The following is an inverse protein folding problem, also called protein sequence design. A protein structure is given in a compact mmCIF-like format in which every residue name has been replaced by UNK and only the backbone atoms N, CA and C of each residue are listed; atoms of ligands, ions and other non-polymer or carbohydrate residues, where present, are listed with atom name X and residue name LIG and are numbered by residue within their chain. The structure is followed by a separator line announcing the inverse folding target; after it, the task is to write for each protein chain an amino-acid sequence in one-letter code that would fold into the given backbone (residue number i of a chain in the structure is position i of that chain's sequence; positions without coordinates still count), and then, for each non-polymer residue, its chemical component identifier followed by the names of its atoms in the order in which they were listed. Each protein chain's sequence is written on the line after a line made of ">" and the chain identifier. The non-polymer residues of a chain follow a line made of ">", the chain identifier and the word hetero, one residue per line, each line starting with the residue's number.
data_IF_061493762294
#
_entry.id   IF_061493762294
#
_cell.length_a   1.000
_cell.length_b   1.000
_cell.length_c   1.000
_cell.angle_alpha   90.00
_cell.angle_beta   90.00
_cell.angle_gamma   90.00
#
_symmetry.space_group_name_H-M   'P 1'
#
loop_
_entity.id
_entity.type
_entity.pdbx_description
1 polymer ?
#
# COMPACT_ATOMS: atom_id res chain seq x y z
N UNK A 1 19.18 -18.81 35.19
CA UNK A 1 18.18 -19.48 35.04
C UNK A 1 17.42 -19.45 33.82
N UNK A 2 17.31 -17.69 33.34
CA UNK A 2 16.80 -18.07 32.08
C UNK A 2 17.55 -18.13 30.56
N UNK A 3 18.58 -18.63 31.00
CA UNK A 3 19.53 -19.33 29.84
C UNK A 3 18.99 -20.77 29.83
N UNK A 4 18.38 -21.40 30.41
CA UNK A 4 18.09 -22.85 30.28
C UNK A 4 16.44 -22.96 29.96
N UNK A 5 16.02 -21.89 29.99
CA UNK A 5 14.68 -21.68 29.37
C UNK A 5 14.22 -22.31 28.01
N UNK A 6 13.04 -23.51 27.75
CA UNK A 6 12.66 -24.32 26.68
C UNK A 6 11.72 -22.99 25.76
N UNK A 7 11.99 -23.14 24.12
CA UNK A 7 11.63 -22.46 23.35
C UNK A 7 9.67 -22.83 23.79
N UNK A 8 9.34 -23.93 23.98
CA UNK A 8 7.86 -24.58 23.98
C UNK A 8 7.01 -24.06 24.70
N UNK A 9 7.55 -23.89 26.24
CA UNK A 9 6.83 -23.50 27.19
C UNK A 9 6.28 -22.15 27.64
N UNK A 10 6.54 -20.77 27.03
CA UNK A 10 6.28 -19.92 27.22
C UNK A 10 4.69 -19.11 26.21
N UNK A 11 3.98 -18.72 26.51
CA UNK A 11 3.13 -17.73 26.23
C UNK A 11 3.95 -16.50 25.31
N UNK A 12 3.65 -16.33 24.30
CA UNK A 12 4.49 -15.08 23.40
C UNK A 12 4.24 -13.85 24.11
N UNK A 13 3.14 -13.57 25.18
CA UNK A 13 2.71 -12.23 25.08
C UNK A 13 3.39 -12.41 26.71
N UNK A 14 3.58 -13.34 27.04
CA UNK A 14 4.18 -13.64 28.41
C UNK A 14 5.53 -13.22 28.20
N UNK A 15 6.53 -13.49 27.42
CA UNK A 15 7.70 -13.08 26.92
C UNK A 15 8.02 -11.22 26.42
N UNK A 16 7.34 -10.90 25.91
CA UNK A 16 6.91 -9.11 26.20
C UNK A 16 6.81 -8.36 27.39
N UNK A 17 5.86 -9.36 28.13
CA UNK A 17 6.01 -9.12 29.21
C UNK A 17 7.25 -8.71 30.27
N UNK A 18 7.34 -10.36 30.44
CA UNK A 18 9.24 -10.66 30.65
C UNK A 18 10.32 -9.40 30.02
N UNK A 19 10.48 -9.41 28.93
CA UNK A 19 11.12 -8.29 28.09
C UNK A 19 10.73 -6.96 29.00
N UNK A 20 9.87 -6.50 29.10
CA UNK A 20 9.73 -5.11 29.80
C UNK A 20 10.11 -5.15 30.95
N UNK A 21 9.95 -5.98 31.93
CA UNK A 21 10.48 -6.32 33.63
C UNK A 21 12.58 -6.31 33.00
N UNK A 22 12.71 -7.18 32.11
CA UNK A 22 14.14 -7.64 31.94
C UNK A 22 14.68 -6.18 31.51
N UNK A 23 14.22 -5.40 30.83
CA UNK A 23 15.03 -4.01 30.59
C UNK A 23 15.44 -3.33 31.67
N UNK A 24 15.12 -3.48 32.87
CA UNK A 24 14.72 -2.73 33.59
C UNK A 24 15.77 -3.56 34.94
N UNK A 25 16.17 -4.43 34.41
CA UNK A 25 16.73 -5.68 35.09
C UNK A 25 18.59 -5.43 34.71
N UNK A 26 19.37 -5.87 35.47
CA UNK A 26 20.94 -5.56 35.35
C UNK A 26 21.21 -7.38 35.36
N UNK A 27 20.04 -7.88 34.16
CA UNK A 27 20.80 -9.22 33.26
C UNK A 27 21.72 -8.91 32.88
N UNK A 28 22.00 -10.47 32.85
CA UNK A 28 23.39 -10.97 32.35
C UNK A 28 23.27 -10.69 30.39
N UNK A 29 24.27 -10.47 29.73
CA UNK A 29 24.33 -10.04 28.35
C UNK A 29 23.36 -11.55 27.73
N UNK A 30 24.45 -12.53 28.32
CA UNK A 30 23.87 -14.02 27.85
C UNK A 30 22.14 -14.13 27.72
N UNK A 31 21.52 -13.72 28.96
CA UNK A 31 19.55 -13.77 29.08
C UNK A 31 19.22 -12.92 28.27
N UNK A 32 19.50 -11.97 28.00
CA UNK A 32 19.20 -10.66 27.19
C UNK A 32 18.87 -11.04 25.48
N UNK A 33 19.70 -11.39 25.31
CA UNK A 33 20.40 -12.26 23.99
C UNK A 33 19.38 -13.42 23.27
N UNK A 34 19.53 -14.18 24.05
CA UNK A 34 18.62 -15.35 24.71
C UNK A 34 16.68 -15.26 24.20
N UNK A 35 16.53 -14.06 25.59
CA UNK A 35 15.23 -14.02 25.42
C UNK A 35 14.61 -13.11 24.31
N UNK A 36 15.56 -11.93 23.79
CA UNK A 36 15.71 -11.54 22.38
C UNK A 36 15.28 -12.27 20.77
N UNK A 37 16.27 -12.95 20.91
CA UNK A 37 16.20 -14.48 20.10
C UNK A 37 14.90 -15.26 20.17
N UNK A 38 14.36 -15.58 21.31
CA UNK A 38 13.27 -16.35 21.30
C UNK A 38 12.29 -15.25 20.96
N UNK A 39 12.36 -14.15 21.69
CA UNK A 39 10.71 -13.30 20.77
C UNK A 39 11.03 -13.15 19.24
N UNK A 40 12.08 -12.72 18.67
CA UNK A 40 12.39 -12.60 17.47
C UNK A 40 11.97 -13.98 16.17
N UNK A 41 11.91 -15.31 17.36
CA UNK A 41 11.97 -16.19 16.25
C UNK A 41 9.91 -16.50 16.19
N UNK A 42 9.47 -15.34 16.98
CA UNK A 42 8.10 -15.35 17.31
C UNK A 42 7.62 -14.18 16.58
N UNK A 43 8.07 -13.59 16.19
CA UNK A 43 8.03 -11.71 15.26
C UNK A 43 7.08 -11.75 14.76
N UNK A 44 6.64 -12.89 13.92
CA UNK A 44 4.93 -13.27 13.47
C UNK A 44 3.84 -13.19 13.64
N UNK A 45 4.12 -13.23 15.26
CA UNK A 45 3.26 -13.11 16.08
C UNK A 45 2.89 -11.42 17.19
N UNK A 46 3.56 -11.05 17.23
CA UNK A 46 3.83 -9.48 17.71
C UNK A 46 2.77 -8.82 16.90
N UNK A 47 2.29 -7.25 17.79
CA UNK A 47 1.71 -6.60 17.47
C UNK A 47 2.64 -5.41 17.46
N UNK A 48 2.09 -4.30 16.72
CA UNK A 48 2.44 -2.91 16.72
C UNK A 48 3.33 -2.50 18.12
N UNK A 49 2.10 -2.68 19.29
CA UNK A 49 2.93 -2.18 20.23
C UNK A 49 3.67 -2.88 20.96
N UNK A 50 3.73 -4.28 20.90
CA UNK A 50 5.20 -4.80 21.25
C UNK A 50 6.54 -3.99 20.50
N UNK A 51 6.72 -3.50 19.89
CA UNK A 51 7.62 -3.42 19.61
C UNK A 51 7.85 -1.29 19.85
N UNK A 52 6.60 -0.98 20.26
CA UNK A 52 6.96 0.03 20.74
C UNK A 52 7.72 0.31 22.47
N UNK A 53 8.83 0.10 22.08
CA UNK A 53 9.27 -0.22 23.34
C UNK A 53 10.49 1.10 23.52
N UNK A 54 10.10 1.48 24.72
CA UNK A 54 10.69 3.34 25.02
C UNK A 54 12.11 2.81 24.71
N UNK A 55 13.13 3.98 24.45
CA UNK A 55 14.15 4.18 24.26
C UNK A 55 15.19 4.53 25.39
N UNK A 56 16.46 3.78 26.02
CA UNK A 56 17.18 3.82 27.06
C UNK A 56 17.25 5.26 27.37
N UNK A 57 17.33 5.72 28.95
CA UNK A 57 17.75 6.87 29.54
C UNK A 57 18.96 7.33 28.95
N UNK A 58 19.26 8.01 28.22
CA UNK A 58 20.07 8.84 27.44
C UNK A 58 20.20 9.11 25.93
N UNK A 59 19.30 8.12 25.45
CA UNK A 59 18.99 8.81 24.15
C UNK A 59 18.02 9.28 23.58
N UNK A 60 17.82 10.27 22.78
CA UNK A 60 17.11 10.99 22.44
C UNK A 60 15.96 10.46 21.53
N UNK A 61 15.64 9.77 20.77
CA UNK A 61 14.82 9.03 20.12
C UNK A 61 13.85 8.38 20.74
N UNK A 62 12.60 8.06 20.72
CA UNK A 62 11.69 7.79 21.62
C UNK A 62 11.49 6.37 21.85
N UNK A 63 11.70 5.11 21.06
CA UNK A 63 11.69 4.41 20.52
C UNK A 63 13.08 3.08 20.29
N UNK A 64 13.31 2.00 20.99
CA UNK A 64 14.25 1.28 20.89
C UNK A 64 15.04 0.58 19.77
N UNK A 65 15.23 0.93 18.36
CA UNK A 65 14.99 0.91 16.81
C UNK A 65 16.39 -0.68 17.32
N UNK A 66 17.38 -0.44 17.93
CA UNK A 66 18.35 -1.34 17.75
C UNK A 66 17.47 -2.87 18.70
N UNK A 67 16.51 -2.49 19.43
CA UNK A 67 15.93 -3.70 19.51
C UNK A 67 15.45 -4.86 18.69
N UNK A 68 14.21 -3.88 17.72
CA UNK A 68 14.11 -4.16 17.17
C UNK A 68 14.37 -4.65 15.68
N UNK A 69 15.50 -4.22 15.59
CA UNK A 69 16.58 -4.84 14.59
C UNK A 69 16.95 -6.22 15.17
N UNK A 70 17.09 -6.44 16.26
CA UNK A 70 17.66 -7.78 17.00
C UNK A 70 16.41 -9.02 16.68
N UNK A 71 15.44 -8.23 17.02
CA UNK A 71 14.44 -8.86 16.64
C UNK A 71 14.09 -9.82 15.12
N UNK A 72 14.31 -8.98 14.21
CA UNK A 72 14.48 -8.88 12.96
C UNK A 72 15.56 -9.80 12.44
N UNK A 73 16.97 -9.96 12.97
CA UNK A 73 18.07 -10.27 12.70
C UNK A 73 17.53 -11.77 13.30
N UNK A 74 17.07 -11.99 14.29
CA UNK A 74 16.74 -13.41 14.99
C UNK A 74 15.77 -13.99 14.16
N UNK A 75 14.51 -13.16 13.34
CA UNK A 75 13.52 -14.05 12.86
C UNK A 75 14.46 -14.39 11.64
N UNK A 76 14.62 -13.76 10.77
CA UNK A 76 15.59 -14.07 9.61
C UNK A 76 16.88 -14.60 9.32
N UNK A 77 16.85 -15.37 10.76
CA UNK A 77 18.48 -15.88 11.07
C UNK A 77 19.39 -16.63 10.28
N UNK A 78 17.93 -17.76 9.45
CA UNK A 78 18.48 -18.86 8.27
C UNK A 78 18.55 -18.20 7.58
N UNK A 79 17.87 -17.02 6.95
CA UNK A 79 17.35 -16.57 5.78
C UNK A 79 16.55 -16.34 5.35
N UNK A 80 15.96 -15.58 4.71
CA UNK A 80 14.69 -15.09 4.22
C UNK A 80 13.77 -16.19 3.73
N UNK A 81 14.78 -16.98 2.57
CA UNK A 81 13.87 -17.92 2.02
C UNK A 81 13.66 -19.55 2.92
N UNK A 82 13.86 -19.54 4.39
CA UNK A 82 14.14 -20.34 4.73
C UNK A 82 12.91 -20.51 5.59
N UNK A 83 12.18 -19.02 5.87
CA UNK A 83 10.94 -18.54 6.10
C UNK A 83 9.93 -19.00 5.55
N UNK A 84 8.70 -19.48 5.93
CA UNK A 84 7.45 -20.09 5.69
C UNK A 84 6.34 -18.72 5.25
N UNK A 85 6.13 -18.45 3.61
CA UNK A 85 6.48 -17.13 3.42
C UNK A 85 4.86 -16.41 4.04
N UNK A 86 3.97 -16.94 4.87
CA UNK A 86 2.91 -16.46 5.32
C UNK A 86 3.48 -15.67 6.69
N UNK A 87 4.55 -16.66 7.38
CA UNK A 87 4.68 -15.81 8.36
C UNK A 87 6.01 -14.51 8.14
N UNK A 88 6.27 -14.60 6.97
CA UNK A 88 7.19 -13.24 6.36
C UNK A 88 6.01 -11.94 5.93
N UNK A 89 5.09 -12.57 5.42
CA UNK A 89 4.23 -11.81 4.81
C UNK A 89 4.03 -10.97 6.36
N UNK A 90 3.72 -11.15 7.06
CA UNK A 90 2.95 -10.59 8.68
C UNK A 90 3.76 -9.73 9.06
N UNK A 91 5.29 -10.23 9.10
CA UNK A 91 6.94 -9.31 9.49
C UNK A 91 7.00 -8.41 8.75
N UNK A 92 6.85 -8.66 7.37
CA UNK A 92 6.98 -7.15 6.59
C UNK A 92 5.83 -6.79 6.57
N UNK A 93 4.55 -6.54 6.90
CA UNK A 93 3.51 -5.48 7.40
C UNK A 93 3.58 -5.05 8.87
N UNK A 94 4.11 -5.95 9.56
CA UNK A 94 4.53 -5.34 10.99
C UNK A 94 5.86 -4.57 10.95
N UNK A 95 6.56 -4.61 9.81
CA UNK A 95 7.62 -3.56 9.90
C UNK A 95 7.38 -2.28 9.15
N UNK A 96 6.52 -2.67 8.17
CA UNK A 96 5.98 -1.19 7.49
C UNK A 96 5.08 -0.41 8.45
N UNK A 97 4.05 -0.96 9.12
CA UNK A 97 3.46 -0.38 10.41
C UNK A 97 5.03 0.78 11.22
N UNK A 98 5.85 -0.13 11.41
CA UNK A 98 6.57 0.49 12.19
C UNK A 98 7.08 1.43 12.01
N UNK A 99 7.64 1.31 10.44
CA UNK A 99 8.74 2.32 9.87
C UNK A 99 8.14 3.38 10.13
N UNK A 100 6.27 3.55 9.59
CA UNK A 100 5.37 4.93 9.83
C UNK A 100 5.72 5.31 11.10
N UNK A 101 5.58 4.71 12.26
CA UNK A 101 5.50 4.76 13.37
C UNK A 101 6.35 5.78 13.98
N UNK A 102 7.55 5.32 13.31
CA UNK A 102 9.04 6.01 13.26
C UNK A 102 9.39 6.97 13.06
N UNK A 103 9.20 7.33 11.88
CA UNK A 103 9.49 8.35 10.57
C UNK A 103 8.97 9.40 11.32
N UNK A 104 8.28 9.98 12.15
CA UNK A 104 7.64 11.35 12.26
C UNK A 104 8.93 11.51 14.04
N UNK A 105 10.01 10.72 14.00
CA UNK A 105 10.68 10.75 15.45
C UNK A 105 11.87 11.82 14.94
N UNK A 106 11.94 13.21 15.24
CA UNK A 106 12.77 14.33 14.77
C UNK A 106 14.24 13.82 15.19
N UNK A 107 14.15 12.97 16.43
CA UNK A 107 15.91 12.18 17.11
C UNK A 107 16.22 11.13 16.42
N UNK A 108 15.23 10.98 15.67
CA UNK A 108 15.70 9.46 14.98
C UNK A 108 16.94 9.37 13.36
N UNK A 109 17.86 8.62 13.80
CA UNK A 109 19.00 9.12 12.90
C UNK A 109 18.85 8.20 11.07
N UNK A 110 19.28 9.18 10.91
CA UNK A 110 19.28 8.26 9.18
C UNK A 110 19.66 7.08 9.15
N UNK A 111 20.61 6.49 9.50
CA UNK A 111 21.49 5.44 9.90
C UNK A 111 20.78 4.11 9.94
N UNK A 112 19.79 4.42 11.15
CA UNK A 112 18.66 3.78 11.75
C UNK A 112 17.61 3.35 11.03
N UNK A 113 16.94 4.05 10.81
CA UNK A 113 15.69 4.53 9.95
C UNK A 113 16.02 3.30 8.40
N UNK A 114 16.94 3.83 8.07
CA UNK A 114 17.40 3.06 6.39
C UNK A 114 18.10 2.13 7.22
N UNK A 115 18.06 1.28 7.95
CA UNK A 115 18.56 -0.22 8.37
C UNK A 115 17.63 -0.83 8.86
N UNK A 116 16.42 -0.15 9.48
CA UNK A 116 15.25 -1.08 9.20
C UNK A 116 14.55 -1.29 7.91
N UNK A 117 14.49 -0.43 6.79
CA UNK A 117 14.07 -0.19 5.38
C UNK A 117 14.79 -1.79 4.92
N UNK A 118 15.96 -1.74 5.07
CA UNK A 118 16.94 -2.47 4.68
C UNK A 118 17.13 -3.87 4.95
N UNK A 119 16.71 -3.98 6.43
CA UNK A 119 16.74 -5.41 7.00
C UNK A 119 15.90 -6.52 6.16
N UNK A 120 14.70 -6.18 5.70
CA UNK A 120 13.72 -6.86 5.21
C UNK A 120 14.16 -6.86 3.51
N UNK A 121 14.59 -7.44 2.95
CA UNK A 121 14.18 -7.54 1.00
C UNK A 121 13.23 -6.76 0.32
N UNK A 122 13.20 -6.17 -0.67
CA UNK A 122 12.08 -5.85 -1.39
C UNK A 122 11.54 -6.81 -2.09
N UNK A 123 11.83 -8.20 -2.39
CA UNK A 123 11.71 -9.31 -2.98
C UNK A 123 10.51 -9.98 -2.16
N UNK A 124 10.44 -9.47 -0.75
CA UNK A 124 9.39 -10.13 0.47
C UNK A 124 7.78 -9.21 0.33
N UNK A 125 8.05 -7.62 -0.22
CA UNK A 125 6.91 -7.21 -0.40
C UNK A 125 6.28 -7.04 -1.85
N UNK A 126 5.10 -6.86 -1.59
CA UNK A 126 4.13 -6.88 -2.62
C UNK A 126 4.13 -5.51 -3.34
N UNK A 127 3.83 -4.49 -2.37
CA UNK A 127 3.88 -3.05 -2.73
C UNK A 127 4.68 -2.50 -1.56
N UNK A 128 5.66 -1.02 -2.51
CA UNK A 128 6.45 -0.61 -1.78
C UNK A 128 5.50 1.12 -1.47
N UNK A 129 4.26 1.11 -0.99
CA UNK A 129 3.53 2.24 -0.74
C UNK A 129 3.47 2.75 0.49
N UNK A 130 3.69 1.51 1.89
CA UNK A 130 3.70 2.46 2.94
C UNK A 130 5.16 2.37 3.58
N UNK A 131 6.20 1.91 2.52
CA UNK A 131 7.75 2.22 2.51
C UNK A 131 7.94 3.71 2.29
N UNK A 132 7.41 3.93 1.21
CA UNK A 132 6.95 5.29 0.33
C UNK A 132 6.53 6.52 1.60
N UNK A 133 5.39 6.09 1.80
CA UNK A 133 5.08 7.14 2.90
C UNK A 133 5.42 6.91 4.45
N UNK A 134 6.61 6.02 4.84
CA UNK A 134 7.31 6.07 5.84
C UNK A 134 8.96 7.11 5.50
N UNK A 135 9.14 6.82 4.24
CA UNK A 135 9.97 7.25 3.61
C UNK A 135 9.90 9.42 3.87
N UNK A 136 8.48 9.35 2.88
CA UNK A 136 7.85 10.84 2.88
C UNK A 136 7.65 11.57 4.19
N UNK A 137 7.14 10.76 4.92
CA UNK A 137 7.00 11.07 6.70
C UNK A 137 8.57 11.81 7.19
N UNK A 138 9.39 10.76 7.39
CA UNK A 138 10.73 11.09 7.46
C UNK A 138 11.21 12.52 6.88
N UNK A 139 11.43 12.41 5.75
CA UNK A 139 11.99 13.40 4.77
C UNK A 139 11.19 14.58 5.20
N UNK A 140 9.85 14.71 5.69
CA UNK A 140 9.24 15.95 5.93
C UNK A 140 9.55 16.40 7.24
N UNK A 141 9.79 15.69 8.38
CA UNK A 141 10.10 15.94 10.04
C UNK A 141 11.94 16.16 9.69
N UNK A 142 12.46 15.70 8.80
CA UNK A 142 13.81 15.78 8.99
C UNK A 142 14.70 16.74 7.76
N UNK A 143 14.04 18.12 7.88
CA UNK A 143 14.17 19.26 6.92
C UNK A 143 16.03 19.46 6.82
N UNK A 144 16.47 19.23 7.91
CA UNK A 144 17.83 19.02 7.70
C UNK A 144 19.21 18.35 7.44
N UNK A 145 18.57 17.50 6.60
CA UNK A 145 19.25 16.23 6.36
C UNK A 145 20.02 16.64 4.53
N UNK A 146 21.12 16.22 4.95
CA UNK A 146 21.96 16.68 3.05
C UNK A 146 21.74 15.60 2.18
N UNK A 147 21.99 16.16 0.88
CA UNK A 147 21.35 15.73 -0.27
C UNK A 147 21.96 14.33 -0.31
N UNK A 148 22.77 13.73 0.16
CA UNK A 148 23.75 12.13 0.43
C UNK A 148 22.89 11.26 1.04
N UNK A 149 22.25 11.93 2.26
CA UNK A 149 21.87 11.25 3.29
C UNK A 149 20.00 11.24 2.92
N UNK A 150 19.42 11.97 2.21
CA UNK A 150 18.20 12.13 1.53
C UNK A 150 18.24 10.91 0.30
N UNK A 151 19.39 10.92 -0.21
CA UNK A 151 20.04 9.96 -0.96
C UNK A 151 20.10 8.08 -0.69
N UNK A 152 20.68 8.41 0.62
CA UNK A 152 20.84 6.88 0.56
C UNK A 152 19.36 6.24 1.56
N UNK A 153 18.62 7.36 1.83
CA UNK A 153 16.95 6.98 2.59
C UNK A 153 16.51 6.42 1.02
N UNK A 154 16.31 7.58 0.26
CA UNK A 154 15.26 7.16 -0.87
C UNK A 154 15.77 6.26 -2.01
N UNK A 155 17.18 5.85 -1.44
CA UNK A 155 17.78 4.71 -2.11
C UNK A 155 17.03 3.47 -1.53
N UNK A 156 16.68 3.02 -0.80
CA UNK A 156 15.85 1.95 0.11
C UNK A 156 14.32 2.04 -0.64
N UNK A 157 14.10 2.38 -1.14
CA UNK A 157 12.30 2.06 -1.74
C UNK A 157 13.09 1.62 -3.20
N UNK A 158 11.99 0.58 -3.89
CA UNK A 158 11.89 -0.18 -4.72
C UNK A 158 10.49 0.59 -5.52
N UNK A 159 11.08 1.73 -6.22
CA UNK A 159 9.85 2.28 -7.49
C UNK A 159 9.26 1.45 -8.44
N UNK A 160 9.83 0.34 -8.37
CA UNK A 160 8.71 -0.23 -9.35
C UNK A 160 7.47 -0.88 -8.80
N UNK A 161 7.49 -1.45 -7.79
CA UNK A 161 6.60 -1.76 -6.74
C UNK A 161 5.59 -0.84 -5.82
N UNK A 162 5.97 0.85 -6.44
CA UNK A 162 5.00 2.02 -5.89
C UNK A 162 3.42 1.76 -7.03
N UNK A 163 2.26 1.90 -6.28
CA UNK A 163 1.31 2.11 -6.74
C UNK A 163 1.46 3.45 -7.94
N UNK A 164 0.47 3.68 -9.04
CA UNK A 164 0.31 4.77 -10.19
C UNK A 164 -0.01 6.04 -8.96
N UNK A 165 -0.56 5.87 -7.88
CA UNK A 165 -0.93 7.00 -7.04
C UNK A 165 0.14 7.15 -6.26
N UNK A 166 0.99 6.35 -5.92
CA UNK A 166 2.03 6.96 -5.00
C UNK A 166 3.63 7.93 -5.85
N UNK A 167 3.36 7.46 -6.79
CA UNK A 167 4.59 7.27 -7.74
C UNK A 167 3.89 8.89 -8.23
N UNK A 168 2.66 9.32 -8.66
CA UNK A 168 2.21 10.62 -8.94
C UNK A 168 2.16 11.39 -7.71
N UNK A 169 2.24 10.95 -6.71
CA UNK A 169 2.78 11.79 -5.82
C UNK A 169 4.19 12.63 -4.87
N UNK A 170 5.17 11.35 -5.86
CA UNK A 170 6.76 11.56 -5.91
C UNK A 170 6.82 12.33 -6.85
N UNK A 171 6.40 12.32 -8.01
CA UNK A 171 6.94 13.20 -9.51
C UNK A 171 7.05 14.62 -8.83
N UNK A 172 5.52 15.24 -7.71
CA UNK A 172 5.34 16.27 -7.06
C UNK A 172 6.15 16.95 -6.28
N UNK A 173 6.55 15.71 -4.98
CA UNK A 173 7.32 16.06 -3.85
C UNK A 173 8.69 16.41 -4.40
N UNK A 174 9.12 17.69 -3.89
CA UNK A 174 9.88 18.68 -3.23
C UNK A 174 10.95 18.04 -2.51
N UNK A 175 10.87 17.43 -1.66
CA UNK A 175 11.44 16.88 -0.69
C UNK A 175 12.53 15.57 -1.18
N UNK A 176 11.81 15.31 -2.41
CA UNK A 176 12.72 14.01 -2.80
C UNK A 176 14.04 14.64 -3.84
N UNK A 177 14.88 13.77 -3.69
CA UNK A 177 15.79 13.88 -4.82
C UNK A 177 15.80 14.09 -5.88
N UNK A 178 16.35 14.91 -6.80
CA UNK A 178 15.65 14.98 -8.05
C UNK A 178 15.56 13.94 -9.26
N UNK A 179 16.64 13.41 -8.58
CA UNK A 179 17.14 11.81 -9.91
C UNK A 179 15.96 10.83 -8.99
N UNK A 180 15.61 10.98 -8.56
CA UNK A 180 14.27 9.85 -7.35
C UNK A 180 12.85 10.36 -8.47
N UNK A 181 12.73 11.40 -8.19
CA UNK A 181 11.49 12.34 -8.65
C UNK A 181 11.83 12.26 -10.50
N UNK A 182 12.90 11.93 -10.91
CA UNK A 182 12.87 11.99 -12.63
C UNK A 182 12.95 10.41 -12.69
N UNK A 183 13.18 9.61 -12.29
CA UNK A 183 13.17 8.11 -11.99
C UNK A 183 11.79 7.53 -12.22
N UNK A 184 10.60 8.24 -11.06
CA UNK A 184 9.67 7.65 -10.70
C UNK A 184 8.83 8.44 -12.12
N UNK A 185 8.84 9.68 -12.63
CA UNK A 185 8.49 10.45 -14.03
C UNK A 185 8.45 9.59 -15.75
N UNK A 186 9.68 8.70 -15.14
CA UNK A 186 10.38 7.56 -16.42
C UNK A 186 9.41 6.20 -15.98
N UNK A 187 8.91 5.57 -14.99
CA UNK A 187 8.12 4.47 -14.78
C UNK A 187 6.63 5.25 -14.84
N UNK A 188 6.36 6.08 -14.68
CA UNK A 188 5.07 6.79 -14.70
C UNK A 188 4.78 6.60 -16.27
N UNK A 189 5.17 6.95 -17.05
CA UNK A 189 5.53 7.44 -18.52
C UNK A 189 4.98 6.19 -19.13
N UNK A 190 6.30 5.54 -18.83
CA UNK A 190 5.90 3.91 -19.08
C UNK A 190 4.91 3.10 -19.32
N UNK A 191 4.29 2.93 -17.97
CA UNK A 191 2.98 2.36 -16.95
C UNK A 191 1.92 3.42 -18.06
N UNK A 192 1.62 4.58 -18.37
CA UNK A 192 0.60 4.97 -19.35
C UNK A 192 0.79 4.64 -20.60
N UNK A 193 1.99 4.50 -21.00
CA UNK A 193 2.57 4.01 -22.72
C UNK A 193 1.64 2.50 -22.39
N UNK A 194 1.85 1.61 -22.11
CA UNK A 194 1.71 0.07 -21.50
C UNK A 194 0.06 0.32 -21.94
N UNK A 195 -0.83 0.95 -20.52
CA UNK A 195 -2.17 1.30 -20.79
C UNK A 195 -2.64 1.43 -22.05
N UNK A 196 -2.24 2.68 -22.78
CA UNK A 196 -2.54 2.70 -23.99
C UNK A 196 -2.09 1.77 -25.40
N UNK A 197 -1.03 0.99 -25.30
CA UNK A 197 -1.16 0.07 -26.19
C UNK A 197 -2.55 -1.55 -26.11
N UNK A 198 -2.40 -1.71 -24.82
CA UNK A 198 -3.93 -2.53 -24.25
C UNK A 198 -5.40 -1.93 -24.93
N UNK A 199 -5.36 -1.18 -25.15
CA UNK A 199 -6.84 -0.63 -25.94
C UNK A 199 -6.53 0.14 -27.41
N UNK A 200 -5.21 -0.31 -28.31
CA UNK A 200 -5.19 -0.06 -29.43
C UNK A 200 -5.66 -1.56 -30.26
N UNK A 201 -5.46 -2.27 -29.66
CA UNK A 201 -5.58 -3.73 -29.53
C UNK A 201 -6.87 -4.57 -29.79
N UNK A 202 -7.70 -3.80 -28.95
CA UNK A 202 -9.51 -3.80 -29.01
C UNK A 202 -10.16 -3.60 -30.03
N UNK A 203 -9.34 -2.34 -31.04
CA UNK A 203 -10.17 -1.46 -31.90
C UNK A 203 -9.65 -1.89 -33.20
N UNK A 204 -8.85 -3.33 -33.80
CA UNK A 204 -8.18 -3.24 -34.84
C UNK A 204 -9.19 -4.58 -35.06
N UNK A 205 -10.38 -4.62 -35.42
CA UNK A 205 -11.11 -5.98 -36.50
C UNK A 205 -12.50 -5.37 -37.05
N UNK A 206 -11.86 -5.60 -38.64
CA UNK A 206 -12.87 -4.83 -39.67
C UNK A 206 -13.01 -3.55 -40.08
N UNK A 207 -12.00 -3.43 -41.28
CA UNK A 207 -12.58 -2.98 -42.44
C UNK A 207 -11.01 -2.91 -43.58
N UNK A 208 -11.34 -3.37 -44.57
CA UNK A 208 -10.32 -4.26 -45.89
C UNK A 208 -8.89 -3.16 -46.47
N UNK A 209 -8.26 -4.17 -46.98
CA UNK A 209 -7.22 -3.25 -47.51
C UNK A 209 -7.80 -2.61 -48.80
N UNK A 210 -7.11 -1.62 -49.38
CA UNK A 210 -7.16 -1.31 -51.03
C UNK A 210 -5.81 -0.67 -51.31
N UNK A 211 -5.27 -1.35 -52.49
CA UNK A 211 -4.00 -0.81 -52.39
C UNK A 211 -3.36 0.61 -53.13
N UNK A 212 -2.39 0.56 -52.98
CA UNK A 212 -1.59 1.70 -53.81
C UNK A 212 -0.21 1.27 -53.34
N UNK A 213 0.45 1.04 -54.32
CA UNK A 213 1.66 0.93 -54.07
C UNK A 213 2.74 2.58 -55.03
N UNK A 214 4.00 3.08 -54.53
CA UNK A 214 4.76 3.75 -54.90
C UNK A 214 5.89 3.72 -54.10
N UNK A 215 7.16 3.38 -54.56
CA UNK A 215 8.30 3.44 -53.78
C UNK A 215 8.84 4.71 -54.47
N UNK A 216 9.75 5.42 -53.06
CA UNK A 216 10.69 6.02 -53.54
C UNK A 216 11.63 5.80 -52.43
N UNK A 217 13.23 5.76 -53.01
CA UNK A 217 14.34 5.41 -51.95
C UNK A 217 15.25 7.14 -51.60
N UNK A 218 15.54 6.89 -50.33
CA UNK A 218 15.82 8.14 -49.60
C UNK A 218 16.39 8.29 -48.04
N UNK A 219 17.47 7.46 -47.75
CA UNK A 219 18.10 8.39 -46.13
C UNK A 219 17.83 9.43 -45.77
N UNK A 220 17.50 9.12 -44.53
CA UNK A 220 18.18 10.49 -43.45
C UNK A 220 17.04 11.23 -42.50
N UNK A 221 17.36 11.12 -41.13
CA UNK A 221 16.60 12.89 -40.70
C UNK A 221 15.66 12.52 -39.43
N UNK A 222 15.68 12.08 -38.06
CA UNK A 222 14.98 11.80 -36.96
C UNK A 222 14.57 13.60 -36.96
N UNK A 223 13.11 13.92 -37.01
CA UNK A 223 12.40 14.89 -36.56
C UNK A 223 10.94 14.53 -36.75
N UNK A 224 10.41 13.76 -37.46
CA UNK A 224 9.35 13.86 -37.17
C UNK A 224 8.32 12.31 -36.59
N UNK A 225 9.11 11.86 -35.83
CA UNK A 225 8.34 11.41 -34.56
C UNK A 225 8.07 12.10 -33.52
N UNK A 226 8.52 12.76 -32.91
CA UNK A 226 8.77 13.82 -31.93
C UNK A 226 7.38 14.67 -31.72
N UNK A 227 7.23 15.40 -33.19
CA UNK A 227 6.19 16.05 -33.65
C UNK A 227 5.00 15.16 -33.41
N UNK A 228 4.78 14.14 -34.12
CA UNK A 228 3.42 13.55 -34.16
C UNK A 228 3.27 12.54 -32.81
N UNK A 229 4.16 12.46 -32.06
CA UNK A 229 4.11 11.77 -30.57
C UNK A 229 3.23 13.24 -30.03
N UNK A 230 3.59 14.67 -29.84
CA UNK A 230 3.24 15.64 -29.09
C UNK A 230 1.79 15.80 -29.61
N UNK A 231 1.39 15.46 -30.80
CA UNK A 231 -0.15 15.95 -31.49
C UNK A 231 -1.20 15.12 -31.04
N UNK A 232 -0.38 13.27 -31.21
CA UNK A 232 -1.26 12.39 -30.51
C UNK A 232 -1.58 12.39 -28.99
N UNK A 233 -0.38 13.34 -28.15
CA UNK A 233 -0.68 13.21 -26.74
C UNK A 233 -1.65 14.32 -26.77
N UNK A 234 -2.05 15.60 -27.31
CA UNK A 234 -2.71 16.60 -27.66
C UNK A 234 -4.40 15.72 -27.43
N UNK A 235 -4.31 15.40 -28.96
CA UNK A 235 -5.67 14.92 -29.31
C UNK A 235 -6.03 13.94 -28.20
N UNK A 236 -5.44 12.78 -27.59
CA UNK A 236 -5.48 12.16 -26.16
C UNK A 236 -5.98 12.74 -25.51
N UNK A 237 -5.56 14.29 -24.91
CA UNK A 237 -5.81 14.62 -23.68
C UNK A 237 -7.16 15.40 -24.11
N UNK A 238 -7.46 15.79 -25.23
CA UNK A 238 -9.18 16.22 -25.56
C UNK A 238 -10.04 14.80 -25.66
N UNK A 239 -9.82 13.95 -26.20
CA UNK A 239 -10.67 12.56 -25.86
C UNK A 239 -10.59 12.13 -24.53
N UNK A 240 -9.92 12.20 -23.59
CA UNK A 240 -9.80 12.28 -22.46
C UNK A 240 -10.99 12.93 -21.49
N UNK A 241 -10.82 14.12 -21.51
CA UNK A 241 -11.17 15.46 -21.16
C UNK A 241 -12.81 14.84 -21.73
N UNK A 242 -13.15 14.80 -22.86
CA UNK A 242 -14.70 14.33 -23.21
C UNK A 242 -15.34 13.05 -22.55
N UNK A 243 -14.51 12.32 -22.62
CA UNK A 243 -14.86 10.83 -21.72
C UNK A 243 -14.88 11.51 -20.39
N UNK A 244 -14.21 12.08 -19.63
CA UNK A 244 -14.87 11.89 -18.57
C UNK A 244 -16.03 12.98 -18.18
N UNK A 245 -16.18 14.42 -18.95
CA UNK A 245 -17.82 14.81 -19.54
C UNK A 245 -18.65 13.57 -19.15
N UNK A 246 -18.77 12.82 -19.87
CA UNK A 246 -19.65 11.77 -20.50
C UNK A 246 -19.67 10.58 -19.55
N UNK A 247 -18.55 10.58 -18.75
CA UNK A 247 -18.72 9.50 -17.57
C UNK A 247 -19.42 9.89 -16.14
N UNK A 248 -19.18 11.13 -16.08
CA UNK A 248 -19.93 12.33 -15.36
C UNK A 248 -21.54 12.19 -15.20
N UNK A 249 -21.92 12.43 -16.87
CA UNK A 249 -22.95 12.58 -17.45
C UNK A 249 -23.64 11.54 -17.06
N UNK A 250 -22.94 9.99 -17.03
CA UNK A 250 -23.72 8.90 -17.34
C UNK A 250 -23.56 8.52 -15.46
N UNK A 251 -22.77 8.99 -14.73
CA UNK A 251 -22.95 8.65 -12.95
C UNK A 251 -24.50 9.66 -12.77
N UNK A 252 -24.59 11.00 -13.18
CA UNK A 252 -25.79 11.61 -13.02
C UNK A 252 -26.62 11.32 -13.20
N UNK A 253 -27.18 10.56 -14.50
CA UNK A 253 -27.78 9.19 -14.62
C UNK A 253 -28.53 8.89 -14.31
N UNK A 254 -27.47 7.86 -13.50
CA UNK A 254 -27.24 6.68 -13.05
C UNK A 254 -27.73 6.95 -11.31
N UNK A 255 -27.54 7.73 -10.94
CA UNK A 255 -27.96 8.38 -9.81
C UNK A 255 -29.48 9.16 -9.80
N UNK A 256 -29.91 9.53 -11.07
CA UNK A 256 -31.31 9.83 -11.38
C UNK A 256 -32.12 8.83 -11.49
N UNK A 257 -31.57 8.28 -12.09
CA UNK A 257 -32.26 6.88 -11.89
C UNK A 257 -32.65 5.59 -11.01
N UNK A 258 -31.70 5.67 -9.39
CA UNK A 258 -31.42 5.13 -8.32
C UNK A 258 -32.59 5.55 -8.00
N UNK A 259 -32.79 7.00 -7.95
CA UNK A 259 -34.00 8.15 -7.22
C UNK A 259 -35.26 7.83 -7.80
N UNK A 260 -35.61 7.53 -8.59
CA UNK A 260 -36.27 7.02 -9.54
C UNK A 260 -36.69 6.10 -8.70
N UNK A 261 -36.44 4.69 -9.06
CA UNK A 261 -36.39 3.57 -8.50
C UNK A 261 -36.46 3.53 -6.92
N UNK A 262 -35.81 3.96 -5.91
CA UNK A 262 -36.22 4.52 -5.08
C UNK A 262 -37.16 4.91 -4.80
N UNK A 263 -38.20 5.61 -4.83
CA UNK A 263 -39.35 6.33 -4.92
C UNK A 263 -40.40 5.03 -5.23
N UNK A 264 -40.02 4.30 -6.50
CA UNK A 264 -41.30 3.89 -7.02
C UNK A 264 -41.35 2.45 -5.99
N UNK A 265 -40.06 2.06 -5.37
CA UNK A 265 -40.26 0.95 -4.30
C UNK A 265 -41.11 1.57 -3.01
N UNK A 266 -40.82 2.74 -2.89
CA UNK A 266 -41.76 3.00 -1.65
C UNK A 266 -43.08 3.36 -1.69
N UNK A 267 -43.75 3.65 -2.94
CA UNK A 267 -44.84 3.54 -3.74
C UNK A 267 -45.70 2.37 -3.75
N UNK A 268 -44.75 0.95 -4.34
CA UNK A 268 -44.99 -0.42 -4.25
C UNK A 268 -44.91 -0.80 -2.72
N UNK A 269 -44.06 -0.68 -1.74
CA UNK A 269 -44.54 -1.01 -0.72
C UNK A 269 -45.84 -0.02 0.10
N UNK A 270 -45.84 1.25 -0.15
CA UNK A 270 -47.29 0.99 0.33
C UNK A 270 -48.58 0.95 -0.03
N UNK A 271 -48.53 0.73 -1.62
CA UNK A 271 -49.35 -0.37 -1.97
C UNK A 271 -50.05 -1.96 -2.12
N UNK A 272 -48.65 -2.57 -1.60
CA UNK A 272 -48.72 -3.96 -1.04
C UNK A 272 -49.14 -4.05 0.08
N UNK A 273 -48.99 -2.91 1.24
CA UNK A 273 -49.58 -2.42 2.35
C UNK A 273 -50.96 -2.19 2.54
N UNK A 274 -51.89 -1.62 1.38
CA UNK A 274 -53.07 -0.65 0.95
C UNK A 274 -53.91 -2.23 1.06
N UNK A 275 -53.11 -3.51 -0.15
CA UNK A 275 -53.71 -4.70 -0.63
C UNK A 275 -53.85 -5.78 0.64
N UNK A 276 -52.66 -5.54 1.65
CA UNK A 276 -52.99 -6.60 2.88
C UNK A 276 -54.54 -5.92 4.01
N UNK A 277 -54.52 -4.75 3.99
CA UNK A 277 -55.40 -4.30 4.82
C UNK A 277 -56.93 -4.10 4.15
N UNK A 278 -56.98 -4.26 2.69
CA UNK A 278 -58.03 -4.86 2.32
C UNK A 278 -58.66 -5.78 2.62
N UNK A 279 -58.03 -7.13 2.38
CA UNK A 279 -58.28 -8.60 2.51
C UNK A 279 -58.37 -9.12 3.89
N UNK A 280 -58.08 -8.27 5.24
CA UNK A 280 -58.64 -8.65 6.09
C UNK A 280 -60.16 -8.18 6.55
N UNK A 281 -60.99 -7.74 5.58
CA UNK A 281 -62.69 -6.59 5.88
C UNK A 281 -63.50 -7.73 5.29
N UNK A 282 -63.14 -8.77 4.28
CA UNK A 282 -64.38 -9.64 3.96
C UNK A 282 -64.35 -10.97 4.46
N UNK A 283 -63.93 -10.79 5.69
CA UNK A 283 -64.57 -12.20 6.74
C UNK A 283 -66.00 -12.22 6.33
N UNK A 284 -66.64 -12.73 5.43
CA UNK A 284 -68.68 -13.18 5.59
C UNK A 284 -67.93 -14.22 6.70
N UNK A 285 -68.92 -13.95 7.50
CA UNK A 285 -69.44 -15.29 8.57
C UNK A 285 -70.46 -16.30 7.91
N UNK A 286 -69.85 -17.24 8.24
CA UNK A 286 -70.61 -18.41 7.74
C UNK A 286 -72.52 -18.70 9.28
N UNK A 287 -73.41 -19.18 8.46
CA UNK A 287 -74.59 -19.47 9.74
C UNK A 287 -74.31 -20.92 9.92
N UNK A 288 -74.62 -20.88 10.98
CA UNK A 288 -74.60 -22.12 12.15
C UNK A 288 -75.68 -22.84 11.88
N UNK A 289 -76.06 -24.32 11.26
CA UNK A 289 -77.30 -25.00 11.07
C UNK A 289 -77.05 -26.55 12.68
N UNK A 290 -78.00 -25.78 13.23
CA UNK A 290 -78.34 -26.53 14.83
C UNK A 290 -79.06 -27.93 14.04
N UNK A 291 -78.94 -29.07 14.45
CA UNK A 291 -79.75 -30.49 14.55
C UNK A 291 -80.38 -31.05 13.34
#
# INVERSE_FOLDING_TARGET
>A
MLCSLDMMCVSYKSLFEVLRVALNLNLSQCCRDKLEGMIGLLLDRATLDNLLVPSPARKSYLYDVDLVLRFLKSFLGNGVGCVLLSRLKKVVRLMDLYLVEIAPDPHLKPSKFLAVIRTIPDSARDTSDEVYHAVNLYLEVHLGLCEEQKTKICSGLNYEKLSSEAINHLTRNVNFPSQFAAQALILWQERLESLLQDTDDAVSTDLPPTLSKTAHKGRKGECSQQIVLYAKKLSLSDESKKLRVHLQGMQWRALELERFCRRMQIQMTKMMRSRLSSHGRNAKSVPKICS
#
